data_IF_816093373052
#
_entry.id   IF_816093373052
#
_cell.length_a   1.000
_cell.length_b   1.000
_cell.length_c   1.000
_cell.angle_alpha   90.00
_cell.angle_beta   90.00
_cell.angle_gamma   90.00
#
_symmetry.space_group_name_H-M   'P 1'
#
loop_
_entity.id
_entity.type
_entity.pdbx_description
1 polymer ?
#
# COMPACT_ATOMS: atom_id res chain seq x y z
N UNK A 1 -4.58 -2.05 -11.19
CA UNK A 1 -3.20 -1.66 -11.03
C UNK A 1 -2.66 -2.71 -11.58
N UNK A 2 -2.84 -3.66 -12.73
CA UNK A 2 -2.01 -4.80 -13.38
C UNK A 2 -2.33 -4.13 -14.87
N UNK A 3 -3.74 -3.80 -15.30
CA UNK A 3 -3.71 -3.29 -16.14
C UNK A 3 -3.02 -1.36 -16.47
N UNK A 4 -3.01 -0.84 -15.14
CA UNK A 4 -2.63 0.30 -15.17
C UNK A 4 -1.37 0.36 -15.50
N UNK A 5 -0.42 -0.48 -15.16
CA UNK A 5 1.29 -0.94 -15.70
C UNK A 5 1.02 -0.92 -16.13
N UNK A 6 0.78 -2.10 -17.36
CA UNK A 6 0.44 -2.98 -18.82
C UNK A 6 0.53 -1.61 -19.67
N UNK A 7 -0.33 -0.32 -19.50
CA UNK A 7 -0.46 1.44 -20.43
C UNK A 7 0.51 2.00 -19.95
N UNK A 8 1.23 1.72 -19.19
CA UNK A 8 2.77 2.77 -18.79
C UNK A 8 3.65 2.74 -19.92
N UNK A 9 4.12 3.84 -20.22
CA UNK A 9 4.95 4.22 -21.24
C UNK A 9 6.36 3.20 -20.56
N UNK A 10 7.37 3.08 -21.81
CA UNK A 10 8.07 2.03 -21.35
C UNK A 10 9.64 2.59 -20.92
N UNK A 11 9.63 3.86 -20.64
CA UNK A 11 10.38 4.68 -19.73
C UNK A 11 10.44 4.90 -18.68
N UNK A 12 8.81 5.22 -18.61
CA UNK A 12 8.46 4.96 -16.65
C UNK A 12 8.43 3.98 -16.44
N UNK A 13 7.78 2.53 -16.68
CA UNK A 13 8.18 1.15 -16.34
C UNK A 13 10.23 1.00 -16.18
N UNK A 14 10.76 1.61 -17.23
CA UNK A 14 12.17 1.66 -16.44
C UNK A 14 12.58 2.16 -15.46
N UNK A 15 12.16 3.11 -15.59
CA UNK A 15 12.23 4.73 -14.02
C UNK A 15 11.51 3.85 -12.73
N UNK A 16 10.41 3.21 -12.76
CA UNK A 16 9.53 2.68 -11.54
C UNK A 16 10.94 1.25 -11.13
N UNK A 17 11.19 0.54 -12.01
CA UNK A 17 11.98 -1.10 -11.48
C UNK A 17 12.73 -0.77 -10.19
N UNK A 18 12.63 -1.57 -9.47
CA UNK A 18 13.62 -1.39 -8.14
C UNK A 18 13.01 -0.29 -7.09
N UNK A 19 12.01 0.59 -8.03
CA UNK A 19 11.80 1.51 -6.42
C UNK A 19 11.40 1.45 -5.28
N UNK A 20 11.66 1.72 -4.48
CA UNK A 20 11.04 1.25 -2.79
C UNK A 20 10.17 2.56 -2.57
N UNK A 21 9.11 2.60 -2.22
CA UNK A 21 7.87 3.38 -1.46
C UNK A 21 7.77 3.03 -0.48
N UNK A 22 7.73 4.14 0.92
CA UNK A 22 7.38 3.86 2.52
C UNK A 22 5.66 4.68 2.05
N UNK A 23 5.10 3.50 3.20
CA UNK A 23 3.50 3.60 3.04
C UNK A 23 3.29 3.32 4.60
N UNK A 24 2.48 4.77 4.95
CA UNK A 24 2.36 4.96 6.28
C UNK A 24 1.10 5.43 6.66
N UNK A 25 0.14 4.94 7.35
CA UNK A 25 -1.33 4.70 7.23
C UNK A 25 -1.70 6.41 7.95
N UNK A 26 -0.59 6.97 8.97
CA UNK A 26 -0.71 7.86 9.34
C UNK A 26 -0.76 9.14 8.51
N UNK A 27 -0.12 9.22 7.34
CA UNK A 27 0.27 9.97 6.09
C UNK A 27 -1.38 10.31 5.25
N UNK A 28 -2.00 8.75 5.19
CA UNK A 28 -3.36 9.21 4.67
C UNK A 28 -4.23 9.44 5.45
N UNK A 29 -4.34 9.18 7.11
CA UNK A 29 -5.09 9.89 8.02
C UNK A 29 -4.96 11.35 7.62
N UNK A 30 -4.00 12.09 7.61
CA UNK A 30 -3.84 13.46 7.47
C UNK A 30 -3.94 14.09 6.50
N UNK A 31 -4.17 12.85 5.33
CA UNK A 31 -4.54 13.37 4.19
C UNK A 31 -6.09 13.86 3.90
N UNK A 32 -6.58 12.59 4.60
CA UNK A 32 -8.35 12.33 4.32
C UNK A 32 -8.96 13.47 5.29
N UNK A 33 -8.39 13.67 6.79
CA UNK A 33 -8.81 15.06 7.18
C UNK A 33 -7.66 15.55 7.96
N UNK A 34 -7.36 16.71 7.10
CA UNK A 34 -6.24 17.45 8.18
C UNK A 34 -6.41 18.21 8.83
N UNK A 35 -7.48 18.41 9.13
CA UNK A 35 -7.76 19.53 10.39
C UNK A 35 -8.68 18.45 11.63
N UNK A 36 -8.75 17.66 11.74
CA UNK A 36 -9.13 16.62 12.81
C UNK A 36 -7.77 15.53 12.89
N UNK A 37 -6.86 15.68 12.47
CA UNK A 37 -5.97 14.68 12.64
C UNK A 37 -4.93 15.54 13.60
N UNK A 38 -5.10 14.40 14.57
CA UNK A 38 -4.08 14.50 15.95
C UNK A 38 -2.67 13.94 15.43
N UNK A 39 -1.61 14.43 15.43
CA UNK A 39 -0.35 13.77 15.55
C UNK A 39 -0.06 12.79 16.46
N UNK A 40 0.61 11.18 16.01
CA UNK A 40 0.91 10.28 16.18
C UNK A 40 1.26 10.48 17.45
N UNK A 41 0.83 9.83 18.88
CA UNK A 41 2.13 9.61 19.64
C UNK A 41 2.72 8.84 19.47
N UNK A 42 4.29 8.31 20.15
CA UNK A 42 5.12 7.72 20.09
C UNK A 42 5.33 6.54 20.06
N UNK A 43 4.04 5.87 20.77
CA UNK A 43 3.75 4.81 21.11
C UNK A 43 3.11 4.17 19.56
N UNK A 44 1.96 5.02 19.30
CA UNK A 44 1.13 4.86 18.25
C UNK A 44 2.39 4.47 16.93
N UNK A 45 3.35 5.12 16.67
CA UNK A 45 4.28 5.45 15.31
C UNK A 45 5.33 4.05 15.72
N UNK A 46 5.83 3.46 17.11
CA UNK A 46 6.36 2.03 17.21
C UNK A 46 5.26 1.36 16.73
N UNK A 47 3.66 1.50 17.38
CA UNK A 47 3.41 0.51 17.13
C UNK A 47 2.63 0.20 15.74
N UNK A 48 2.50 0.99 14.58
CA UNK A 48 2.08 0.95 13.60
C UNK A 48 3.36 1.92 12.56
N UNK A 49 4.59 0.88 12.32
CA UNK A 49 5.64 1.70 11.88
C UNK A 49 5.36 1.96 10.37
N UNK A 50 6.02 3.32 9.03
CA UNK A 50 5.76 2.53 8.49
C UNK A 50 6.27 1.30 7.35
N UNK A 51 5.81 1.16 6.26
CA UNK A 51 6.09 -0.14 5.37
C UNK A 51 6.68 0.04 4.32
N UNK A 52 7.49 -0.86 3.58
CA UNK A 52 8.26 -0.74 2.47
C UNK A 52 8.23 -1.36 1.68
N UNK A 53 7.65 -1.43 0.27
CA UNK A 53 7.08 -2.00 -0.77
C UNK A 53 7.88 -1.24 -1.99
N UNK A 54 8.28 -2.53 -3.50
CA UNK A 54 8.83 -1.94 -4.69
C UNK A 54 7.36 -1.14 -4.93
N UNK A 55 7.36 -0.09 -5.98
CA UNK A 55 6.31 0.30 -6.78
C UNK A 55 5.72 -0.72 -7.85
N UNK A 56 7.09 -1.46 -8.09
CA UNK A 56 6.30 -2.29 -8.99
C UNK A 56 6.16 -3.77 -8.39
N UNK A 57 5.32 -4.71 -8.27
CA UNK A 57 5.28 -5.68 -7.52
C UNK A 57 5.37 -6.94 -8.62
N UNK A 58 5.80 -8.24 -8.75
CA UNK A 58 5.97 -9.29 -9.83
C UNK A 58 4.71 -10.28 -8.84
N UNK A 59 3.61 -10.66 -9.70
CA UNK A 59 2.76 -11.86 -9.36
C UNK A 59 4.02 -13.46 -9.20
N UNK A 60 3.98 -13.73 -7.94
CA UNK A 60 4.86 -15.13 -8.13
C UNK A 60 4.18 -16.24 -9.02
N UNK A 61 3.41 -16.29 -9.41
CA UNK A 61 2.65 -17.45 -10.03
C UNK A 61 2.31 -17.22 -11.28
N UNK A 62 2.17 -15.86 -11.64
CA UNK A 62 1.82 -15.63 -13.07
C UNK A 62 3.06 -14.26 -14.02
N UNK A 63 4.44 -14.49 -12.97
CA UNK A 63 5.11 -13.68 -13.49
C UNK A 63 4.63 -12.04 -14.13
N UNK A 64 3.33 -11.82 -13.82
CA UNK A 64 2.70 -10.58 -14.25
C UNK A 64 2.93 -9.31 -13.01
N UNK A 65 3.64 -7.86 -14.08
CA UNK A 65 3.93 -7.23 -12.65
C UNK A 65 2.44 -6.06 -12.90
N UNK A 66 2.41 -5.21 -11.36
CA UNK A 66 1.36 -4.88 -11.09
C UNK A 66 2.01 -3.07 -10.47
N UNK A 67 1.38 -2.16 -10.50
CA UNK A 67 2.02 -1.21 -9.32
C UNK A 67 1.82 -1.30 -7.79
N UNK A 68 2.21 -1.14 -7.09
CA UNK A 68 1.76 -1.18 -5.76
C UNK A 68 1.95 -0.01 -5.02
N UNK A 69 0.71 1.20 -5.41
CA UNK A 69 0.24 2.15 -4.92
C UNK A 69 -0.97 2.53 -4.36
N UNK A 70 -1.14 3.97 -3.35
CA UNK A 70 -1.60 3.71 -2.39
C UNK A 70 -2.02 4.83 -1.81
N UNK A 71 -3.33 5.04 -1.16
CA UNK A 71 -3.35 7.13 -0.24
C UNK A 71 -2.70 6.82 0.44
N UNK A 72 -1.87 6.00 1.58
CA UNK A 72 -0.50 5.71 2.57
C UNK A 72 0.81 5.92 1.67
N UNK A 73 0.68 5.59 0.45
CA UNK A 73 2.15 6.21 -0.09
C UNK A 73 2.63 7.53 0.46
N UNK A 74 3.64 7.43 1.31
CA UNK A 74 4.45 8.94 1.60
C UNK A 74 5.37 9.65 0.68
N UNK A 75 6.30 8.61 0.41
CA UNK A 75 7.52 9.28 0.16
C UNK A 75 7.98 7.91 -1.18
N UNK A 76 9.19 8.00 -2.04
CA UNK A 76 9.60 7.07 -2.78
C UNK A 76 11.02 7.30 -2.09
N UNK A 77 11.83 6.05 -1.82
CA UNK A 77 13.11 6.08 -1.04
C UNK A 77 14.34 6.43 -1.76
N UNK A 78 14.66 7.49 -1.35
CA UNK A 78 16.55 7.90 -2.19
C UNK A 78 16.13 9.07 -3.38
N UNK A 79 14.56 9.56 -3.37
CA UNK A 79 14.06 10.63 -4.15
C UNK A 79 13.93 11.52 -3.65
N UNK A 80 14.40 12.94 -4.20
CA UNK A 80 13.70 14.12 -3.34
C UNK A 80 12.22 14.38 -3.12
N UNK A 81 11.93 15.19 -2.28
CA UNK A 81 10.67 14.93 -2.00
C UNK A 81 9.90 15.38 -3.08
N UNK A 82 9.96 16.53 -3.92
CA UNK A 82 9.16 17.18 -4.84
C UNK A 82 9.23 16.17 -6.03
N UNK A 83 10.26 15.07 -6.58
CA UNK A 83 10.01 14.47 -7.63
C UNK A 83 9.54 13.50 -7.26
N UNK A 84 9.27 13.25 -5.77
CA UNK A 84 8.61 11.56 -5.56
C UNK A 84 7.13 12.37 -4.86
N UNK A 85 6.64 13.34 -4.73
CA UNK A 85 5.31 13.71 -4.95
C UNK A 85 4.61 13.82 -6.30
N UNK A 86 5.77 14.52 -7.14
CA UNK A 86 5.38 14.72 -8.63
C UNK A 86 5.18 13.15 -9.23
N UNK A 87 5.83 12.16 -8.84
CA UNK A 87 5.92 10.78 -9.59
C UNK A 87 4.37 10.20 -8.91
N UNK A 88 4.23 9.88 -7.45
CA UNK A 88 3.17 9.54 -6.65
C UNK A 88 1.90 9.86 -7.10
N UNK A 89 1.82 11.82 -7.48
CA UNK A 89 1.15 12.26 -8.15
C UNK A 89 0.12 12.01 -9.57
N UNK A 90 1.46 11.64 -10.06
CA UNK A 90 1.30 11.22 -11.68
C UNK A 90 0.69 9.70 -11.81
N UNK A 91 1.37 8.57 -11.01
CA UNK A 91 0.91 7.41 -11.01
C UNK A 91 -0.46 6.76 -10.09
N UNK A 92 -1.06 7.52 -9.43
CA UNK A 92 -2.36 7.86 -8.77
C UNK A 92 -3.49 7.85 -9.57
N UNK A 93 -2.94 9.61 -10.55
CA UNK A 93 -3.80 9.83 -11.55
C UNK A 93 -3.65 9.17 -12.54
N UNK A 94 -3.10 8.52 -13.29
CA UNK A 94 -2.83 7.43 -14.43
C UNK A 94 -3.95 5.90 -14.03
N UNK A 95 -3.13 5.45 -12.42
CA UNK A 95 -4.30 4.20 -11.95
C UNK A 95 -5.77 4.27 -11.99
N UNK A 96 -5.89 5.60 -11.78
CA UNK A 96 -7.28 6.03 -11.43
C UNK A 96 -8.21 6.12 -12.86
N UNK A 97 -7.86 6.26 -13.86
CA UNK A 97 -8.83 6.58 -14.95
C UNK A 97 -9.73 5.44 -15.10
N UNK A 98 -10.80 5.91 -15.69
CA UNK A 98 -12.27 5.15 -15.73
C UNK A 98 -12.05 3.97 -16.57
N UNK A 99 -10.80 4.13 -17.29
CA UNK A 99 -10.50 2.54 -17.71
C UNK A 99 -10.21 1.24 -16.75
N UNK A 100 -9.87 1.73 -15.83
CA UNK A 100 -9.13 0.80 -15.26
C UNK A 100 -10.21 0.87 -13.72
N UNK A 101 -11.00 0.94 -13.85
CA UNK A 101 -12.07 1.29 -12.58
C UNK A 101 -13.08 0.75 -12.97
N UNK A 102 -13.62 -0.26 -11.64
CA UNK A 102 -15.12 -1.31 -11.71
C UNK A 102 -15.72 -1.14 -10.51
N UNK A 103 -16.74 -0.57 -10.60
CA UNK A 103 -18.00 -0.13 -9.48
C UNK A 103 -19.06 -1.36 -8.85
N UNK A 104 -18.73 -2.04 -8.22
CA UNK A 104 -19.47 -3.04 -7.29
C UNK A 104 -20.68 -2.25 -6.40
N UNK A 105 -21.89 -2.66 -6.57
CA UNK A 105 -23.16 -2.44 -6.21
C UNK A 105 -23.49 -3.50 -5.11
N UNK A 106 -23.67 -2.60 -3.58
CA UNK A 106 -23.95 -3.49 -2.79
C UNK A 106 -25.67 -3.77 -2.89
N UNK A 107 -25.92 -4.82 -2.90
CA UNK A 107 -27.66 -5.00 -3.29
C UNK A 107 -28.76 -5.64 -2.54
N UNK A 108 -27.59 -6.49 -1.79
CA UNK A 108 -28.58 -7.21 -0.49
C UNK A 108 -27.70 -7.54 0.37
N UNK A 109 -28.75 -7.73 1.73
CA UNK A 109 -27.87 -7.96 3.00
C UNK A 109 -27.09 -9.25 3.16
N UNK A 110 -26.03 -9.24 3.27
CA UNK A 110 -25.26 -10.77 2.84
C UNK A 110 -24.01 -10.65 1.77
N UNK A 111 -24.40 -9.85 0.67
CA UNK A 111 -23.33 -9.43 -0.43
C UNK A 111 -21.87 -9.48 -0.19
N UNK A 112 -20.66 -10.50 -1.05
CA UNK A 112 -19.43 -10.30 0.16
C UNK A 112 -18.41 -10.00 -1.36
N UNK A 113 -17.78 -9.41 -1.15
CA UNK A 113 -16.71 -8.94 -2.36
C UNK A 113 -15.47 -9.32 -1.76
N UNK A 114 -14.63 -9.88 -2.58
CA UNK A 114 -13.30 -10.12 -2.31
C UNK A 114 -12.78 -9.44 -3.65
N UNK A 115 -11.20 -9.07 -3.10
CA UNK A 115 -10.75 -8.58 -3.88
C UNK A 115 -8.91 -8.83 -3.26
N UNK A 116 -8.01 -8.50 -4.31
CA UNK A 116 -6.68 -9.11 -3.93
C UNK A 116 -5.95 -7.48 -3.26
N UNK A 117 -5.63 -7.18 -2.55
CA UNK A 117 -5.27 -5.85 -2.21
C UNK A 117 -3.70 -5.46 -2.64
N UNK A 118 -2.86 -6.82 -3.13
CA UNK A 118 -1.36 -6.59 -4.02
C UNK A 118 -1.84 -6.04 -5.04
N UNK A 119 -2.48 -6.36 -6.10
CA UNK A 119 -2.84 -6.16 -7.46
C UNK A 119 -4.54 -4.80 -7.98
N UNK A 120 -5.13 -4.43 -6.39
CA UNK A 120 -6.19 -3.35 -6.57
C UNK A 120 -5.60 -2.21 -5.53
N UNK A 121 -6.16 -1.23 -5.51
CA UNK A 121 -6.67 -0.54 -5.39
C UNK A 121 -8.30 -0.26 -5.25
N UNK A 122 -8.80 0.37 -3.64
CA UNK A 122 -10.31 0.46 -3.78
C UNK A 122 -10.96 1.68 -2.28
N UNK A 123 -11.46 2.26 -2.94
CA UNK A 123 -12.64 3.15 -1.98
C UNK A 123 -13.81 3.17 -1.90
N UNK A 124 -14.38 3.39 -0.46
CA UNK A 124 -16.13 3.65 -0.75
C UNK A 124 -16.06 4.34 -1.82
N UNK A 125 -17.70 4.53 -2.32
CA UNK A 125 -18.28 5.90 -2.94
C UNK A 125 -19.05 6.25 -1.95
N UNK A 126 -19.81 7.68 -2.50
CA UNK A 126 -20.33 8.33 -1.94
C UNK A 126 -21.76 7.82 -1.70
N UNK A 127 -22.47 7.62 -0.70
CA UNK A 127 -23.84 7.41 -0.37
C UNK A 127 -24.37 8.29 0.23
N UNK A 128 -25.85 7.98 0.73
CA UNK A 128 -27.04 9.05 1.32
C UNK A 128 -26.88 8.13 2.67
N UNK A 129 -26.10 9.01 3.49
CA UNK A 129 -25.89 8.41 4.84
C UNK A 129 -27.03 8.72 5.99
N UNK A 130 -27.64 10.17 5.12
CA UNK A 130 -29.11 10.43 6.21
C UNK A 130 -30.35 9.61 5.95
N UNK A 131 -30.17 8.84 4.94
CA UNK A 131 -31.28 7.68 4.39
C UNK A 131 -31.11 6.64 4.74
N UNK A 132 -29.89 6.18 4.91
CA UNK A 132 -29.34 4.47 4.70
C UNK A 132 -28.07 4.67 5.80
N UNK A 133 -28.61 3.46 6.23
CA UNK A 133 -27.86 2.73 7.45
C UNK A 133 -26.71 1.86 6.32
N UNK A 134 -25.27 2.07 6.77
CA UNK A 134 -24.27 1.37 6.19
C UNK A 134 -23.74 0.03 7.80
N UNK A 135 -23.78 -0.93 7.61
CA UNK A 135 -22.85 -2.01 8.17
C UNK A 135 -22.05 -2.63 7.25
N UNK A 136 -20.94 -2.35 7.55
CA UNK A 136 -19.75 -3.36 6.30
C UNK A 136 -18.96 -3.79 7.62
N UNK A 137 -18.33 -5.15 7.55
CA UNK A 137 -17.53 -5.93 8.27
C UNK A 137 -16.50 -6.08 6.99
N UNK A 138 -15.23 -6.28 7.75
CA UNK A 138 -13.62 -6.66 6.68
C UNK A 138 -13.04 -7.81 7.28
N UNK A 139 -12.78 -8.61 6.61
CA UNK A 139 -11.37 -9.04 7.30
C UNK A 139 -10.27 -9.15 6.29
N UNK A 140 -9.31 -9.59 6.58
CA UNK A 140 -7.77 -9.12 5.54
C UNK A 140 -7.28 -10.81 6.58
N UNK A 141 -6.60 -11.47 5.07
CA UNK A 141 -5.68 -12.55 5.04
C UNK A 141 -4.58 -11.80 4.99
N UNK A 142 -3.35 -12.15 5.61
CA UNK A 142 -2.24 -12.36 5.55
C UNK A 142 -1.63 -12.89 4.04
N UNK A 143 -0.96 -11.96 3.27
CA UNK A 143 0.12 -12.23 2.29
C UNK A 143 1.23 -13.02 2.54
N UNK A 144 1.10 -14.54 2.74
CA UNK A 144 2.21 -15.51 3.05
C UNK A 144 2.06 -16.75 1.68
N UNK A 145 3.13 -17.60 2.39
CA UNK A 145 3.51 -18.98 1.29
C UNK A 145 4.44 -18.72 0.11
N UNK A 146 4.18 -19.54 -1.11
CA UNK A 146 5.17 -19.31 -1.55
C UNK A 146 4.59 -18.77 -2.86
N UNK A 147 3.17 -18.23 -2.77
CA UNK A 147 2.57 -17.42 -4.04
C UNK A 147 2.52 -15.65 -3.19
N UNK A 148 3.06 -15.80 -2.24
CA UNK A 148 3.31 -14.47 -1.45
C UNK A 148 3.65 -13.10 -2.42
N UNK A 149 3.09 -11.90 -2.52
CA UNK A 149 3.77 -10.85 -3.32
C UNK A 149 5.15 -10.54 -2.30
N UNK A 150 6.25 -10.36 -2.74
CA UNK A 150 7.47 -9.58 -2.52
C UNK A 150 7.46 -8.96 -0.88
N UNK A 151 6.43 -8.53 -0.49
CA UNK A 151 6.20 -7.57 1.04
C UNK A 151 7.56 -8.36 2.05
N UNK A 152 8.84 -8.40 1.39
CA UNK A 152 9.61 -8.85 2.29
C UNK A 152 10.77 -7.86 3.06
N UNK A 153 10.35 -6.89 2.33
CA UNK A 153 11.01 -5.47 2.85
C UNK A 153 10.30 -4.90 3.89
N UNK A 154 10.83 -5.50 5.37
CA UNK A 154 10.93 -4.60 6.30
C UNK A 154 11.76 -3.83 6.43
N UNK A 155 11.75 -2.65 6.47
CA UNK A 155 13.20 -1.75 6.37
C UNK A 155 13.18 -1.04 8.10
N UNK A 156 14.39 -1.29 9.14
CA UNK A 156 14.56 -0.86 10.04
C UNK A 156 14.19 0.90 9.84
N UNK A 157 13.92 1.74 10.97
CA UNK A 157 14.19 2.95 10.63
C UNK A 157 15.59 3.32 10.40
N UNK A 158 17.01 2.96 10.79
CA UNK A 158 17.81 2.62 10.69
C UNK A 158 18.56 2.62 9.32
N UNK A 159 17.69 1.52 8.77
CA UNK A 159 17.93 1.55 7.60
C UNK A 159 17.51 2.42 6.32
N UNK A 160 16.87 3.06 6.88
CA UNK A 160 15.87 4.11 5.60
C UNK A 160 17.12 5.11 5.86
N UNK A 161 17.89 5.69 6.82
CA UNK A 161 18.54 6.35 6.34
C UNK A 161 20.36 6.24 5.50
N UNK A 162 20.57 5.04 5.67
CA UNK A 162 21.34 4.69 4.91
C UNK A 162 20.89 4.53 3.66
N UNK A 163 19.68 4.37 3.23
CA UNK A 163 19.42 3.86 1.94
C UNK A 163 19.15 5.15 0.75
N UNK A 164 19.59 6.37 1.76
CA UNK A 164 19.85 8.09 1.80
C UNK A 164 21.40 8.25 0.82
N UNK A 165 22.48 7.00 1.18
CA UNK A 165 23.80 6.47 0.81
C UNK A 165 24.39 5.49 1.13
N UNK A 166 23.57 4.66 1.00
CA UNK A 166 24.40 2.94 0.86
C UNK A 166 23.47 1.46 0.43
N UNK A 167 24.20 0.55 0.04
CA UNK A 167 23.38 -0.91 -0.09
C UNK A 167 22.87 -1.32 1.07
N UNK A 168 21.43 -1.67 0.87
CA UNK A 168 20.76 -2.58 2.10
C UNK A 168 21.00 -4.30 1.98
N UNK A 169 21.18 -4.89 3.34
CA UNK A 169 21.46 -5.84 3.31
C UNK A 169 19.74 -6.59 3.57
N UNK A 170 19.05 -6.91 2.93
CA UNK A 170 17.76 -7.76 2.34
C UNK A 170 17.34 -8.99 3.36
N UNK A 171 18.63 -9.71 3.77
CA UNK A 171 18.93 -10.50 4.12
C UNK A 171 18.68 -10.90 5.91
N UNK A 172 18.67 -9.86 6.37
CA UNK A 172 18.84 -10.24 7.65
C UNK A 172 17.53 -9.47 8.95
N UNK A 173 16.35 -9.76 8.01
CA UNK A 173 15.02 -9.49 8.88
C UNK A 173 14.29 -10.93 9.20
N UNK A 174 13.58 -10.59 10.41
CA UNK A 174 13.11 -11.63 11.17
C UNK A 174 11.43 -12.27 10.73
N UNK A 175 11.69 -13.20 10.46
CA UNK A 175 10.21 -13.71 9.66
C UNK A 175 9.13 -13.92 10.08
N UNK A 176 8.09 -13.72 9.43
CA UNK A 176 6.83 -13.64 10.94
C UNK A 176 5.75 -14.52 11.52
N UNK A 177 7.24 -15.84 11.51
CA UNK A 177 7.21 -17.10 12.50
C UNK A 177 7.39 -16.92 13.89
N UNK A 178 8.14 -15.50 14.13
CA UNK A 178 8.40 -15.66 15.38
C UNK A 178 7.26 -14.59 16.35
N UNK A 179 6.06 -14.30 15.76
CA UNK A 179 5.05 -13.76 16.82
C UNK A 179 4.05 -14.92 17.64
N UNK A 180 4.46 -14.90 18.72
CA UNK A 180 3.57 -15.45 19.05
C UNK A 180 1.76 -15.44 18.94
N UNK A 181 0.76 -15.83 19.68
CA UNK A 181 -0.29 -15.80 19.74
C UNK A 181 -0.76 -15.07 20.74
N UNK A 182 0.14 -14.42 22.00
CA UNK A 182 -0.48 -13.57 22.39
C UNK A 182 0.33 -12.48 22.21
N UNK A 183 0.68 -12.12 21.54
CA UNK A 183 0.99 -10.69 20.37
C UNK A 183 0.29 -10.01 19.48
N UNK A 184 -0.51 -10.87 19.25
CA UNK A 184 -1.92 -10.90 18.19
C UNK A 184 -3.15 -10.85 18.53
N UNK A 185 -3.28 -10.84 20.31
CA UNK A 185 -4.69 -10.68 20.63
C UNK A 185 -4.61 -9.55 21.02
N UNK A 186 -3.66 -8.92 21.51
CA UNK A 186 -3.77 -6.93 22.27
C UNK A 186 -3.66 -6.11 21.38
N UNK A 187 -4.16 -6.73 19.56
CA UNK A 187 -4.09 -5.63 18.61
C UNK A 187 -5.36 -5.72 18.16
#
# INVERSE_FOLDING_TARGET
MRAAYDDLPADVKEELEGKIAEHWIWHSRKLAAPQEFDKPTDLEKISIPPAYHTLVQTAPDTSRKTLYIASHMRRIIGMPERESTELIRYLRGHAQQPKYQLSVQWRNIGDLVQWDNRCTMHRATAFNDQANRRDMRRTTVYDHGPYAFGAKLRLAPSQVDVLSGGLIDVAAQPTPETRTRAEIDEL
#
